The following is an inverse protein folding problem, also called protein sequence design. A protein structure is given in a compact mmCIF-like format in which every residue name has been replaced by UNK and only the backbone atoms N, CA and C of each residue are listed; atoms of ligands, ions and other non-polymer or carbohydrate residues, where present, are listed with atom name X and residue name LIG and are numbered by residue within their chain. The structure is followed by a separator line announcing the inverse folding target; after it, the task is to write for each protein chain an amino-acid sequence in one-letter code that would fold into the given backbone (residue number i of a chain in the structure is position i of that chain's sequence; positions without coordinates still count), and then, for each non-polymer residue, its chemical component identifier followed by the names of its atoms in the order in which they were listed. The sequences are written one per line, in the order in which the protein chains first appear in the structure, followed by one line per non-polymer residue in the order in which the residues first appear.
data_IF_465837667649
#
_entry.id   IF_465837667649
#
_cell.length_a   1.000
_cell.length_b   1.000
_cell.length_c   1.000
_cell.angle_alpha   90.00
_cell.angle_beta   90.00
_cell.angle_gamma   90.00
#
_symmetry.space_group_name_H-M   'P 1'
#
loop_
_entity.id
_entity.type
_entity.pdbx_description
1 polymer ?
#
# COMPACT_ATOMS: atom_id res chain seq x y z
N UNK A 1 -4.91 6.25 8.44
CA UNK A 1 -3.64 5.32 8.60
C UNK A 1 -2.50 6.10 9.03
N UNK A 2 -1.62 5.65 9.76
CA UNK A 2 -0.01 5.54 9.99
C UNK A 2 1.16 4.98 8.85
N UNK A 3 1.85 5.36 8.12
CA UNK A 3 2.86 5.15 7.55
C UNK A 3 3.97 5.64 7.78
N UNK A 4 4.91 4.74 8.54
CA UNK A 4 6.21 5.34 8.44
C UNK A 4 7.72 4.56 7.71
N UNK A 5 7.68 5.94 7.12
CA UNK A 5 8.69 5.80 5.44
C UNK A 5 10.20 4.95 5.90
N UNK A 6 10.50 5.28 7.16
CA UNK A 6 11.75 4.35 7.59
C UNK A 6 11.82 3.07 7.98
N UNK A 7 11.30 2.63 8.53
CA UNK A 7 10.60 0.94 8.80
C UNK A 7 9.75 0.62 7.82
N UNK A 8 9.14 1.54 6.73
CA UNK A 8 8.42 1.04 5.53
C UNK A 8 7.20 0.63 6.08
N UNK A 9 6.67 0.56 7.79
CA UNK A 9 5.98 0.12 8.31
C UNK A 9 4.19 1.03 8.16
N UNK A 10 2.88 0.29 7.72
CA UNK A 10 1.66 0.73 7.90
C UNK A 10 1.25 0.14 8.73
N UNK A 11 0.52 0.88 9.58
CA UNK A 11 -0.24 1.02 10.69
C UNK A 11 -1.98 1.82 10.83
N UNK A 12 -2.90 1.05 11.30
CA UNK A 12 -4.17 1.72 11.76
C UNK A 12 -3.91 2.87 12.59
N UNK A 13 -4.86 3.72 12.41
CA UNK A 13 -4.69 5.24 13.28
C UNK A 13 -4.78 4.83 14.74
N UNK A 14 -5.24 3.54 15.57
CA UNK A 14 -5.00 2.95 16.76
C UNK A 14 -3.59 2.21 17.04
N UNK A 15 -2.47 2.38 15.99
CA UNK A 15 -1.42 1.85 16.35
C UNK A 15 -1.43 0.32 16.29
N UNK A 16 -2.28 -0.18 15.57
CA UNK A 16 -2.07 -1.48 14.82
C UNK A 16 -1.45 -1.95 13.73
N UNK A 17 -0.19 -2.83 13.82
CA UNK A 17 0.65 -2.86 12.36
C UNK A 17 -0.02 -3.70 11.33
N UNK A 18 -0.48 -2.92 10.55
CA UNK A 18 -1.07 -3.43 9.19
C UNK A 18 -0.60 -4.41 8.21
N UNK A 19 0.84 -3.60 7.92
CA UNK A 19 1.63 -4.58 6.72
C UNK A 19 2.49 -3.82 7.03
N UNK A 20 4.39 -4.01 6.92
CA UNK A 20 5.53 -4.27 6.40
C UNK A 20 5.19 -4.19 4.80
N UNK A 21 6.11 -3.11 4.25
CA UNK A 21 6.02 -2.91 2.69
C UNK A 21 7.55 -2.97 2.24
N UNK A 22 7.33 -3.44 1.02
CA UNK A 22 8.31 -4.50 0.12
C UNK A 22 8.44 -4.64 -1.14
N UNK A 23 8.90 -4.21 -1.37
CA UNK A 23 9.43 -4.29 -3.24
C UNK A 23 10.55 -4.59 -3.61
N UNK A 24 10.76 -5.85 -4.00
CA UNK A 24 12.73 -6.12 -4.44
C UNK A 24 12.85 -5.40 -5.47
N UNK A 25 12.09 -4.75 -6.20
CA UNK A 25 12.31 -3.44 -7.82
C UNK A 25 12.37 -2.18 -7.09
N UNK A 26 13.44 -1.75 -5.85
CA UNK A 26 13.05 0.08 -5.38
C UNK A 26 13.36 1.17 -6.78
N UNK A 27 13.29 0.52 -7.84
CA UNK A 27 13.10 1.93 -8.88
C UNK A 27 12.05 1.90 -9.95
N UNK A 28 11.38 0.74 -9.78
CA UNK A 28 9.71 0.40 -9.83
C UNK A 28 9.00 1.59 -9.43
N UNK A 29 8.18 2.46 -10.84
CA UNK A 29 7.59 3.32 -10.60
C UNK A 29 6.15 2.99 -10.75
N UNK A 30 4.79 3.75 -10.31
CA UNK A 30 3.47 3.91 -10.61
C UNK A 30 2.74 3.68 -12.07
N UNK A 31 3.86 4.42 -12.55
CA UNK A 31 3.97 4.74 -13.84
C UNK A 31 3.98 4.05 -14.90
N UNK A 32 5.03 3.19 -14.35
CA UNK A 32 5.92 2.08 -15.01
C UNK A 32 4.52 0.86 -15.42
N UNK A 33 3.58 0.51 -14.45
CA UNK A 33 3.02 -0.70 -13.98
C UNK A 33 1.37 0.07 -15.36
N UNK A 34 0.97 -1.36 -15.44
CA UNK A 34 -0.09 -1.55 -16.00
C UNK A 34 -1.51 -1.31 -16.15
N UNK A 35 -2.10 0.03 -16.49
CA UNK A 35 -3.57 0.21 -16.25
C UNK A 35 -4.36 -0.82 -16.21
N UNK A 36 -5.44 -1.21 -15.05
CA UNK A 36 -6.06 -2.10 -15.18
C UNK A 36 -7.49 -1.61 -15.26
N UNK A 37 -8.01 -1.64 -16.29
CA UNK A 37 -9.65 -1.13 -16.45
C UNK A 37 -10.86 -1.18 -15.82
N UNK A 38 -11.47 0.43 -15.12
CA UNK A 38 -11.96 0.08 -14.71
C UNK A 38 -11.91 -0.25 -12.97
N UNK A 39 -10.37 -0.39 -12.96
CA UNK A 39 -10.31 -0.53 -11.43
C UNK A 39 -9.12 0.98 -10.68
N UNK A 40 -8.58 0.74 -9.53
CA UNK A 40 -7.54 2.05 -9.31
C UNK A 40 -6.36 1.01 -9.34
N UNK A 41 -6.41 0.03 -9.68
CA UNK A 41 -5.34 -1.08 -9.43
C UNK A 41 -4.27 -0.92 -10.54
N UNK A 42 -2.95 -1.33 -10.21
CA UNK A 42 -2.29 -1.40 -11.68
C UNK A 42 -1.44 -2.92 -12.05
N UNK A 43 -1.15 -3.35 -12.78
CA UNK A 43 -0.88 -4.42 -12.93
C UNK A 43 0.75 -4.73 -12.75
N UNK A 44 1.64 -5.24 -11.78
CA UNK A 44 3.08 -5.12 -12.08
C UNK A 44 3.72 -6.25 -12.70
N UNK A 45 4.47 -6.32 -13.92
CA UNK A 45 4.61 -6.95 -14.71
C UNK A 45 5.40 -8.14 -13.90
N UNK A 46 6.53 -7.82 -13.62
CA UNK A 46 7.47 -7.95 -13.14
C UNK A 46 7.51 -8.81 -11.96
N UNK A 47 6.39 -8.98 -11.00
CA UNK A 47 6.16 -9.80 -9.97
C UNK A 47 4.85 -10.49 -9.96
N UNK A 48 4.41 -10.33 -11.52
CA UNK A 48 2.96 -10.47 -11.83
C UNK A 48 1.67 -10.49 -11.12
N UNK A 49 2.05 -9.17 -10.31
CA UNK A 49 1.00 -8.96 -9.00
C UNK A 49 0.40 -7.55 -9.31
N UNK A 50 -0.83 -7.12 -8.79
CA UNK A 50 -1.50 -6.38 -8.49
C UNK A 50 -1.36 -5.35 -7.77
N UNK A 51 -0.58 -4.25 -7.77
CA UNK A 51 -0.71 -3.19 -6.56
C UNK A 51 -1.70 -2.30 -6.41
N UNK A 52 -2.35 -2.30 -5.46
CA UNK A 52 -3.84 -1.95 -4.93
C UNK A 52 -3.82 -0.26 -4.73
N UNK A 53 -3.91 1.07 -4.98
CA UNK A 53 -4.15 2.28 -4.78
C UNK A 53 -4.91 2.51 -3.50
N UNK A 54 -4.30 2.61 -2.54
CA UNK A 54 -4.46 2.59 -0.94
C UNK A 54 -5.71 3.93 -0.78
N UNK A 55 -5.16 4.98 -1.75
CA UNK A 55 -5.94 6.34 -1.73
C UNK A 55 -7.34 6.70 -1.13
N UNK A 56 -7.98 5.42 -1.20
CA UNK A 56 -9.38 5.45 -1.04
C UNK A 56 -10.12 4.35 0.17
N UNK A 57 -9.29 4.22 0.48
CA UNK A 57 -9.09 2.64 1.40
C UNK A 57 -9.55 3.12 3.07
N UNK A 58 -9.92 2.79 3.69
CA UNK A 58 -10.34 2.56 5.32
C UNK A 58 -9.37 1.67 6.05
N UNK A 59 -8.93 2.17 7.44
CA UNK A 59 -8.07 0.83 8.06
C UNK A 59 -8.74 0.02 7.90
N UNK A 60 -10.06 -0.92 7.96
CA UNK A 60 -10.93 -1.41 8.30
C UNK A 60 -11.06 -2.50 6.88
N UNK A 61 -11.60 -1.31 5.80
CA UNK A 61 -11.34 -2.16 4.30
C UNK A 61 -9.71 -2.60 3.93
N UNK A 62 -8.66 -2.00 4.41
CA UNK A 62 -7.36 -2.69 3.90
C UNK A 62 -7.19 -3.69 4.71
N UNK A 63 -7.62 -3.85 6.28
CA UNK A 63 -7.43 -4.87 6.95
C UNK A 63 -7.70 -6.18 6.51
N UNK A 64 -9.10 -6.17 6.18
CA UNK A 64 -10.42 -7.12 5.61
C UNK A 64 -9.41 -7.34 4.07
N UNK A 65 -9.07 -6.69 3.20
CA UNK A 65 -8.50 -7.11 2.06
C UNK A 65 -7.18 -7.72 2.63
N UNK A 66 -6.22 -7.52 3.28
CA UNK A 66 -5.19 -8.16 3.66
C UNK A 66 -5.28 -9.16 4.47
N UNK A 67 -5.95 -9.72 5.48
CA UNK A 67 -6.79 -10.91 5.90
C UNK A 67 -7.00 -11.96 4.47
N UNK A 68 -7.53 -11.57 3.34
CA UNK A 68 -7.99 -12.32 2.46
C UNK A 68 -6.46 -12.43 1.79
N UNK A 69 -6.00 -11.73 1.19
CA UNK A 69 -4.68 -11.45 0.38
C UNK A 69 -3.51 -10.40 1.22
N UNK A 70 -2.70 -11.10 2.09
CA UNK A 70 -1.54 -10.72 2.96
C UNK A 70 -0.29 -10.83 2.34
N UNK A 71 -0.38 -11.20 1.08
CA UNK A 71 0.74 -10.86 0.10
C UNK A 71 0.45 -9.31 -0.87
N UNK A 72 -0.67 -8.92 -0.67
CA UNK A 72 -1.34 -8.06 -1.57
C UNK A 72 -0.25 -6.73 -1.56
N UNK A 73 0.55 -6.26 -3.03
CA UNK A 73 1.22 -4.91 -2.87
C UNK A 73 0.22 -3.80 -3.14
N UNK A 74 0.84 -2.83 -2.06
CA UNK A 74 0.01 -1.56 -1.78
C UNK A 74 0.66 -0.54 -2.62
N UNK A 75 -0.31 0.46 -3.12
CA UNK A 75 0.67 1.91 -3.10
C UNK A 75 0.05 2.93 -1.98
N UNK A 76 1.27 3.14 -1.70
CA UNK A 76 0.52 4.62 -0.49
C UNK A 76 1.78 5.54 -1.25
N UNK A 77 0.76 6.80 -1.07
CA UNK A 77 1.56 8.32 -1.60
C UNK A 77 1.53 9.07 -0.21
N UNK A 78 2.63 9.64 0.06
CA UNK A 78 2.40 10.83 0.85
C UNK A 78 1.55 11.35 0.79
N UNK A 79 1.26 12.35 -0.08
CA UNK A 79 -0.63 13.17 0.07
C UNK A 79 -2.23 12.87 -0.19
N UNK A 80 -1.77 11.24 0.28
CA UNK A 80 -2.85 10.92 0.55
C UNK A 80 -3.66 11.42 1.53
N UNK A 81 -5.33 11.71 1.30
CA UNK A 81 -5.93 12.03 2.44
C UNK A 81 -6.24 11.53 3.71
N UNK A 82 -6.28 10.22 3.65
CA UNK A 82 -6.52 8.68 4.60
C UNK A 82 -5.29 8.69 5.41
N UNK A 83 -3.35 8.95 4.67
CA UNK A 83 -2.87 8.31 5.65
C UNK A 83 -1.99 9.72 5.96
N UNK A 84 -1.35 9.73 7.10
CA UNK A 84 -0.08 10.35 7.69
C UNK A 84 1.26 9.69 7.71
N UNK A 85 2.32 10.88 7.77
CA UNK A 85 3.07 10.28 7.56
C UNK A 85 3.92 9.62 9.34
N UNK A 86 4.53 9.25 9.58
CA UNK A 86 4.62 9.00 11.14
C UNK A 86 6.12 8.50 11.22
N UNK A 87 6.96 9.08 11.80
CA UNK A 87 8.14 8.89 12.31
C UNK A 87 8.74 7.85 13.72
N UNK A 88 7.66 8.04 13.91
CA UNK A 88 7.70 7.13 15.64
C UNK A 88 7.69 5.51 15.44
N UNK A 89 8.59 4.86 16.17
CA UNK A 89 9.22 3.35 16.12
C UNK A 89 9.04 2.31 17.14
#
# INVERSE_FOLDING_TARGET
MKFNPLTKELYTDDNKLIKKMYCPYPSLRWDDLSSLDGTMSRFCAICESNVVDTSEYTDEALIELLKEKPDTCLKIDFNQKNTRIDHHA
#
